data_IF_908125611756
#
_entry.id   IF_908125611756
#
_cell.length_a   1.000
_cell.length_b   1.000
_cell.length_c   1.000
_cell.angle_alpha   90.00
_cell.angle_beta   90.00
_cell.angle_gamma   90.00
#
_symmetry.space_group_name_H-M   'P 1'
#
loop_
_entity.id
_entity.type
_entity.pdbx_description
1 polymer ?
#
# COMPACT_ATOMS: atom_id res chain seq x y z
N UNK A 1 -6.67 31.56 -52.85
CA UNK A 1 -7.32 30.29 -52.93
C UNK A 1 -6.10 29.61 -53.99
N UNK A 2 -5.09 28.06 -52.64
CA UNK A 2 -4.80 26.92 -52.92
C UNK A 2 -4.76 26.35 -51.56
N UNK A 3 -5.33 25.09 -51.11
CA UNK A 3 -5.53 24.60 -50.06
C UNK A 3 -4.21 23.36 -49.88
N UNK A 4 -4.10 23.10 -48.59
CA UNK A 4 -3.31 22.01 -48.24
C UNK A 4 -1.79 22.38 -47.77
N UNK A 5 -1.17 21.99 -46.98
CA UNK A 5 -1.19 20.63 -45.89
C UNK A 5 -1.36 20.91 -44.12
N UNK A 6 -1.92 20.35 -43.95
CA UNK A 6 -2.38 20.62 -42.30
C UNK A 6 -1.05 19.71 -41.75
N UNK A 7 0.39 19.70 -41.34
CA UNK A 7 0.76 18.45 -41.25
C UNK A 7 0.63 18.21 -39.23
N UNK A 8 -0.77 17.14 -39.55
CA UNK A 8 -0.59 16.42 -38.22
C UNK A 8 0.59 15.97 -37.56
N UNK A 9 0.75 16.90 -36.70
CA UNK A 9 2.34 16.40 -35.80
C UNK A 9 1.48 15.76 -34.20
N UNK A 10 0.63 14.49 -34.59
CA UNK A 10 0.18 14.17 -33.49
C UNK A 10 1.33 13.32 -32.55
N UNK A 11 2.04 14.22 -31.54
CA UNK A 11 3.01 13.24 -30.50
C UNK A 11 2.24 12.15 -29.64
N UNK A 12 2.63 11.08 -30.19
CA UNK A 12 2.24 9.96 -29.37
C UNK A 12 2.33 10.15 -27.56
N UNK A 13 2.12 10.62 -26.79
CA UNK A 13 1.94 10.50 -25.38
C UNK A 13 1.91 9.00 -24.77
N UNK A 14 2.67 8.17 -24.94
CA UNK A 14 2.53 7.10 -24.54
C UNK A 14 2.71 7.42 -22.92
N UNK A 15 1.75 7.41 -22.10
CA UNK A 15 1.52 7.59 -20.71
C UNK A 15 2.09 6.05 -20.28
N UNK A 16 3.29 5.99 -20.20
CA UNK A 16 3.89 4.69 -19.39
C UNK A 16 2.89 4.70 -17.76
N UNK A 17 2.29 3.66 -17.88
CA UNK A 17 1.35 3.50 -16.44
C UNK A 17 2.78 2.58 -15.62
N UNK A 18 3.43 3.24 -14.97
CA UNK A 18 4.75 2.54 -13.89
C UNK A 18 3.60 2.19 -12.84
N UNK A 19 3.23 0.75 -13.07
CA UNK A 19 2.90 -0.23 -11.66
C UNK A 19 3.99 -0.39 -10.45
N UNK A 20 3.84 0.30 -9.68
CA UNK A 20 4.71 0.05 -8.16
C UNK A 20 5.18 -1.36 -8.31
N UNK A 21 6.84 -1.03 -8.23
CA UNK A 21 7.82 -2.38 -7.82
C UNK A 21 7.25 -2.78 -7.14
N UNK A 22 6.57 -4.09 -7.11
CA UNK A 22 6.72 -5.48 -6.31
C UNK A 22 7.74 -5.60 -5.44
N UNK A 23 7.91 -6.25 -4.07
CA UNK A 23 9.20 -6.37 -3.82
C UNK A 23 8.40 -7.51 -2.47
N UNK A 24 9.30 -8.40 -2.33
CA UNK A 24 9.19 -9.77 -0.74
C UNK A 24 8.77 -8.58 0.55
N UNK A 25 8.47 -9.49 1.08
CA UNK A 25 8.42 -8.73 2.35
C UNK A 25 9.56 -9.05 3.15
N UNK A 26 10.43 -9.81 2.50
CA UNK A 26 11.79 -10.24 3.38
C UNK A 26 12.94 -8.82 3.01
N UNK A 27 12.20 -8.46 1.83
CA UNK A 27 13.39 -6.89 1.63
C UNK A 27 12.94 -6.17 2.04
N UNK A 28 11.46 -6.17 2.92
CA UNK A 28 11.32 -4.96 2.75
C UNK A 28 12.21 -3.42 4.12
N UNK A 29 13.06 -4.05 4.78
CA UNK A 29 13.81 -2.91 5.45
C UNK A 29 15.05 -2.65 4.37
N UNK A 30 15.26 -3.24 3.12
CA UNK A 30 16.43 -2.31 2.34
C UNK A 30 15.26 -1.22 1.48
N UNK A 31 14.20 -1.31 1.53
CA UNK A 31 13.34 -0.40 0.67
C UNK A 31 12.54 0.93 1.39
N UNK A 32 13.28 1.59 2.56
CA UNK A 32 12.17 2.40 3.10
C UNK A 32 13.15 3.62 2.71
N UNK A 33 12.01 4.43 2.44
CA UNK A 33 11.52 5.35 1.65
C UNK A 33 11.04 5.74 0.25
N UNK A 34 11.16 3.97 -0.39
CA UNK A 34 10.15 3.60 -1.69
C UNK A 34 8.80 3.33 -1.16
N UNK A 35 8.19 3.68 -2.83
CA UNK A 35 6.78 3.28 -2.50
C UNK A 35 6.60 2.49 -3.99
N UNK A 36 6.14 0.90 -2.68
CA UNK A 36 6.19 -0.18 -3.74
C UNK A 36 5.27 -1.27 -3.46
N UNK A 37 4.92 -2.37 -3.85
CA UNK A 37 3.52 -3.26 -3.64
C UNK A 37 4.04 -4.07 -2.66
N UNK A 38 3.77 -5.05 -1.65
CA UNK A 38 3.81 -6.10 -1.15
C UNK A 38 3.03 -6.85 -0.76
N UNK A 39 3.01 -7.75 -0.94
CA UNK A 39 1.67 -9.02 -1.01
C UNK A 39 2.00 -10.48 -0.09
N UNK A 40 1.39 -9.91 1.09
CA UNK A 40 2.00 -11.05 2.20
C UNK A 40 0.42 -11.22 2.95
N UNK A 41 0.24 -12.57 3.97
CA UNK A 41 -0.29 -12.68 5.15
C UNK A 41 -0.43 -11.24 5.81
N UNK A 42 -2.13 -11.02 6.48
CA UNK A 42 -2.30 -10.39 7.26
C UNK A 42 -2.04 -11.38 8.39
N UNK A 43 -1.52 -11.10 9.46
CA UNK A 43 -1.63 -12.25 11.18
C UNK A 43 -2.54 -11.67 11.95
N UNK A 44 -2.88 -10.88 11.97
CA UNK A 44 -3.64 -9.65 13.36
C UNK A 44 -3.83 -8.56 13.15
N UNK A 45 -4.55 -7.89 13.92
CA UNK A 45 -4.57 -6.25 13.87
C UNK A 45 -4.90 -6.01 15.19
N UNK A 46 -4.95 -4.50 15.62
CA UNK A 46 -5.68 -4.05 17.02
C UNK A 46 -6.13 -2.53 16.62
N UNK A 47 -7.53 -2.48 16.87
CA UNK A 47 -7.94 -1.10 16.77
C UNK A 47 -7.63 -0.64 18.17
N UNK A 48 -7.21 0.37 18.52
CA UNK A 48 -7.06 1.59 19.44
C UNK A 48 -7.59 2.97 19.69
N UNK A 49 -9.21 2.57 20.24
CA UNK A 49 -10.25 3.53 20.34
C UNK A 49 -9.82 4.69 20.65
N UNK A 50 -8.91 5.04 21.46
CA UNK A 50 -8.04 6.41 22.42
C UNK A 50 -7.52 7.03 21.46
N UNK A 51 -7.04 6.27 20.45
CA UNK A 51 -6.05 7.22 19.21
C UNK A 51 -7.02 7.06 18.18
N UNK A 52 -7.76 7.15 17.71
CA UNK A 52 -8.51 6.08 16.18
C UNK A 52 -7.52 5.57 15.65
N UNK A 53 -6.55 4.73 16.10
CA UNK A 53 -5.39 4.08 15.11
C UNK A 53 -6.08 2.73 14.88
N UNK A 54 -6.23 2.01 13.50
CA UNK A 54 -6.02 0.62 13.85
C UNK A 54 -4.31 0.14 13.14
N UNK A 55 -3.79 -1.05 13.68
CA UNK A 55 -2.80 -1.49 13.73
C UNK A 55 -3.17 -2.78 12.74
N UNK A 56 -1.88 -3.33 11.53
CA UNK A 56 -2.37 -4.72 11.17
C UNK A 56 -0.66 -5.42 11.10
N UNK A 57 -0.79 -6.50 11.39
CA UNK A 57 0.56 -6.68 11.41
C UNK A 57 0.75 -7.73 9.88
N UNK A 58 2.09 -7.40 9.57
CA UNK A 58 1.73 -8.36 8.16
C UNK A 58 3.35 -9.13 8.34
N UNK A 59 3.16 -10.16 7.24
CA UNK A 59 4.38 -11.12 6.92
C UNK A 59 4.78 -11.78 8.68
N UNK A 60 3.85 -11.65 9.36
CA UNK A 60 4.18 -12.43 10.62
C UNK A 60 4.00 -11.86 11.89
N UNK A 61 3.19 -12.33 12.92
CA UNK A 61 2.52 -12.18 14.00
C UNK A 61 3.21 -11.16 14.72
N UNK A 62 2.54 -10.06 15.79
CA UNK A 62 3.43 -9.63 16.79
C UNK A 62 4.07 -9.50 17.81
N UNK A 63 5.00 -9.77 18.37
CA UNK A 63 6.22 -8.64 18.51
C UNK A 63 6.77 -9.05 16.47
N UNK A 64 6.61 -9.51 15.84
CA UNK A 64 8.16 -10.12 14.79
C UNK A 64 7.22 -9.89 13.97
N UNK A 65 6.09 -8.84 13.44
CA UNK A 65 5.93 -8.54 12.15
C UNK A 65 6.85 -8.01 11.13
N UNK A 66 7.11 -8.28 10.12
CA UNK A 66 8.38 -7.51 9.31
C UNK A 66 7.80 -5.99 8.76
N UNK A 67 6.27 -6.11 9.00
CA UNK A 67 5.73 -4.88 8.59
C UNK A 67 4.57 -4.53 9.32
N UNK A 68 4.54 -3.21 9.90
CA UNK A 68 2.85 -2.76 10.36
C UNK A 68 1.95 -1.72 9.50
N UNK A 69 0.98 -1.87 8.87
CA UNK A 69 -0.05 -1.07 8.16
C UNK A 69 -0.58 -0.34 9.24
N UNK A 70 -0.70 0.92 8.81
CA UNK A 70 -1.01 2.20 9.65
C UNK A 70 -2.28 2.52 9.37
N UNK A 71 -3.36 3.11 10.18
CA UNK A 71 -4.60 3.19 9.43
C UNK A 71 -5.21 4.31 10.22
N UNK A 72 -5.75 5.41 10.24
CA UNK A 72 -6.50 6.68 10.83
C UNK A 72 -7.34 6.93 10.41
N UNK A 73 -7.34 6.66 8.88
CA UNK A 73 -9.15 7.05 8.65
C UNK A 73 -9.96 5.65 8.09
N UNK A 74 -10.07 5.03 9.40
CA UNK A 74 -10.97 3.63 9.47
C UNK A 74 -12.14 3.85 8.89
N UNK A 75 -12.94 4.83 8.86
CA UNK A 75 -13.84 5.05 8.41
C UNK A 75 -13.90 5.46 6.49
N UNK A 76 -13.08 5.18 6.38
CA UNK A 76 -12.46 5.38 4.73
C UNK A 76 -12.62 3.73 4.19
N UNK A 77 -12.99 2.57 5.50
CA UNK A 77 -12.58 1.36 5.18
C UNK A 77 -13.89 0.56 5.39
N UNK A 78 -14.85 -0.05 4.25
CA UNK A 78 -15.94 -0.59 4.12
C UNK A 78 -16.39 -1.59 5.47
N UNK A 79 -14.88 -2.23 6.29
CA UNK A 79 -15.06 -2.82 7.15
C UNK A 79 -14.27 -2.88 7.86
N UNK A 80 -14.41 -2.89 9.26
CA UNK A 80 -13.36 -2.84 10.31
C UNK A 80 -11.71 -3.71 9.62
N UNK A 81 -11.07 -3.16 9.71
CA UNK A 81 -9.66 -3.10 9.01
C UNK A 81 -9.05 -4.86 10.18
N UNK A 82 -9.42 -4.77 11.12
CA UNK A 82 -8.15 -5.31 11.88
C UNK A 82 -8.90 -7.26 12.20
N UNK A 83 -10.78 -6.70 11.67
CA UNK A 83 -11.23 -7.72 11.55
C UNK A 83 -11.08 -8.69 9.80
N UNK A 84 -11.56 -8.18 8.91
CA UNK A 84 -11.68 -8.05 7.98
C UNK A 84 -10.40 -8.49 6.95
N UNK A 85 -9.32 -8.14 7.75
CA UNK A 85 -8.01 -8.07 6.80
C UNK A 85 -7.46 -9.01 7.04
N UNK A 86 -8.02 -9.91 8.78
CA UNK A 86 -6.99 -11.36 9.66
C UNK A 86 -6.99 -12.27 8.70
N UNK A 87 -5.43 -12.54 8.93
CA UNK A 87 -5.51 -13.96 8.54
C UNK A 87 -5.78 -14.27 6.75
N UNK A 88 -6.21 -12.93 5.78
CA UNK A 88 -6.22 -12.90 4.18
C UNK A 88 -4.45 -12.67 3.82
N UNK A 89 -4.40 -13.02 3.03
CA UNK A 89 -3.36 -12.61 1.59
C UNK A 89 -3.45 -11.52 0.95
N UNK A 90 -2.77 -10.37 1.16
CA UNK A 90 -3.24 -9.17 0.82
C UNK A 90 -2.02 -8.49 -0.33
N UNK A 91 -2.41 -7.43 -1.12
CA UNK A 91 -1.76 -6.65 -1.77
C UNK A 91 -1.31 -5.38 -1.09
N UNK A 92 -0.81 -4.95 -0.42
CA UNK A 92 -0.46 -3.14 0.37
C UNK A 92 0.82 -2.30 -1.10
N UNK A 93 -0.02 -1.34 -1.21
CA UNK A 93 0.81 -0.64 -2.00
C UNK A 93 1.28 0.96 -0.78
N UNK A 94 2.43 1.33 -1.04
CA UNK A 94 2.40 2.72 0.26
C UNK A 94 4.41 2.38 0.33
N UNK A 95 4.08 4.07 0.77
CA UNK A 95 5.70 4.21 0.83
C UNK A 95 6.21 3.33 2.28
N UNK A 96 6.88 3.14 2.08
CA UNK A 96 7.63 2.07 3.50
C UNK A 96 8.56 3.30 4.28
N UNK A 97 8.01 3.72 5.45
CA UNK A 97 8.52 4.32 6.17
C UNK A 97 8.90 3.58 7.67
N UNK A 98 9.87 4.40 8.39
CA UNK A 98 10.50 3.91 9.48
C UNK A 98 9.25 4.32 11.26
N UNK A 99 9.58 3.42 11.89
CA UNK A 99 9.08 3.71 13.44
C UNK A 99 9.96 2.93 14.32
N UNK A 100 10.25 3.76 15.08
CA UNK A 100 11.35 3.06 16.10
C UNK A 100 11.96 1.82 15.57
N UNK A 101 12.46 2.19 14.53
CA UNK A 101 13.27 1.14 13.64
C UNK A 101 12.41 0.26 12.98
N UNK A 102 10.89 -0.03 13.03
CA UNK A 102 10.39 -1.14 12.51
C UNK A 102 9.56 -0.36 10.91
N UNK A 103 9.40 -1.23 10.31
CA UNK A 103 9.18 -0.72 8.39
C UNK A 103 7.46 -0.69 9.02
N UNK A 104 7.03 0.91 8.59
CA UNK A 104 5.64 0.74 8.63
C UNK A 104 5.13 1.51 7.06
N UNK A 105 4.03 0.88 6.94
CA UNK A 105 3.02 1.75 5.55
C UNK A 105 2.00 2.27 6.56
N UNK A 106 1.92 3.71 5.97
CA UNK A 106 0.49 3.93 6.46
C UNK A 106 -0.93 3.76 5.37
N UNK A 107 -1.79 3.80 5.76
CA UNK A 107 -2.99 3.48 4.06
C UNK A 107 -4.16 4.49 4.43
N UNK A 108 -4.32 5.55 4.02
CA UNK A 108 -5.15 6.55 3.77
C UNK A 108 -6.79 6.46 2.91
N UNK A 109 -6.75 5.34 2.72
CA UNK A 109 -7.90 4.85 1.53
C UNK A 109 -7.59 3.46 1.15
N UNK A 110 -8.84 2.54 0.97
CA UNK A 110 -8.87 0.88 1.07
C UNK A 110 -8.63 0.61 -0.40
N UNK A 111 -8.14 1.65 -1.53
CA UNK A 111 -7.84 1.00 -2.55
C UNK A 111 -6.20 0.65 -2.53
N UNK A 112 -5.44 1.08 -1.27
CA UNK A 112 -4.28 0.49 -1.31
C UNK A 112 -4.05 -0.74 -0.60
N UNK A 113 -5.21 -1.33 -0.36
CA UNK A 113 -4.61 -3.20 0.00
C UNK A 113 -5.97 -3.11 -0.84
N UNK A 114 -5.52 -4.39 -1.29
CA UNK A 114 -6.71 -5.76 -1.98
C UNK A 114 -6.14 -6.92 -1.53
N UNK A 115 -7.28 -7.38 -1.50
CA UNK A 115 -7.16 -9.15 -0.93
C UNK A 115 -6.86 -10.08 -2.37
N UNK A 116 -6.32 -10.86 -2.23
CA UNK A 116 -5.66 -11.48 -3.01
C UNK A 116 -6.43 -12.69 -3.39
#
# INVERSE_FOLDING_TARGET
MKKFTLAVITAFLCITAQAQKEIRIEDITSHVGDSVTVCAKVYGGIYLDRSNLTLLNVGGAYPNAPLTLVIRQREKFKEAPETFYKDKEVCITGKIVLYKEKPQIELYEERQIAVK
#
